data_IF_853230986196
#
_entry.id   IF_853230986196
#
_cell.length_a   1.000
_cell.length_b   1.000
_cell.length_c   1.000
_cell.angle_alpha   90.00
_cell.angle_beta   90.00
_cell.angle_gamma   90.00
#
_symmetry.space_group_name_H-M   'P 1'
#
loop_
_entity.id
_entity.type
_entity.pdbx_description
1 polymer ?
#
# COMPACT_ATOMS: atom_id res chain seq x y z
N UNK A 1 63.78 15.01 -31.23
CA UNK A 1 62.60 16.28 -31.21
C UNK A 1 61.61 14.87 -31.30
N UNK A 2 60.83 15.00 -30.45
CA UNK A 2 59.27 15.92 -30.45
C UNK A 2 58.65 15.59 -31.49
N UNK A 3 57.23 14.99 -31.75
CA UNK A 3 55.99 14.80 -30.67
C UNK A 3 55.16 13.73 -30.90
N UNK A 4 54.24 13.16 -30.04
CA UNK A 4 52.84 13.24 -29.99
C UNK A 4 52.08 12.43 -31.17
N UNK A 5 50.96 11.61 -30.94
CA UNK A 5 49.80 12.16 -30.06
C UNK A 5 49.28 10.84 -30.00
N UNK A 6 48.18 11.27 -28.76
CA UNK A 6 47.13 10.64 -28.22
C UNK A 6 46.12 8.97 -29.08
N UNK A 7 46.29 8.01 -28.53
CA UNK A 7 45.24 7.72 -27.78
C UNK A 7 43.63 7.57 -28.06
N UNK A 8 43.02 6.17 -28.63
CA UNK A 8 41.60 5.94 -28.59
C UNK A 8 40.94 5.88 -27.68
N UNK A 9 40.36 6.99 -26.99
CA UNK A 9 39.38 7.13 -25.69
C UNK A 9 38.17 5.94 -26.16
N UNK A 10 37.92 4.63 -25.81
CA UNK A 10 36.80 3.59 -25.80
C UNK A 10 36.06 4.23 -24.46
N UNK A 11 34.91 5.27 -24.92
CA UNK A 11 33.96 5.22 -24.23
C UNK A 11 32.84 4.37 -23.71
N UNK A 12 33.08 3.83 -22.82
CA UNK A 12 32.17 2.97 -22.49
C UNK A 12 30.92 3.74 -21.68
N UNK A 13 29.96 3.55 -22.64
CA UNK A 13 28.77 4.11 -22.09
C UNK A 13 28.02 2.92 -21.21
N UNK A 14 28.22 2.91 -20.26
CA UNK A 14 27.55 2.18 -19.22
C UNK A 14 26.14 3.03 -19.01
N UNK A 15 25.48 2.52 -19.25
CA UNK A 15 24.11 2.56 -19.41
C UNK A 15 23.28 2.54 -17.63
N UNK A 16 23.43 3.28 -17.07
CA UNK A 16 22.56 3.02 -15.48
C UNK A 16 20.99 2.28 -16.11
N UNK A 17 21.08 1.43 -15.49
CA UNK A 17 19.77 0.26 -15.52
C UNK A 17 19.07 1.38 -14.46
N UNK A 18 18.01 2.16 -14.80
CA UNK A 18 17.27 2.44 -13.91
C UNK A 18 16.66 1.71 -12.91
N UNK A 19 17.14 0.98 -11.97
CA UNK A 19 16.34 0.68 -10.94
C UNK A 19 15.29 1.93 -11.10
N UNK A 20 14.16 1.30 -11.21
CA UNK A 20 13.06 2.14 -10.67
C UNK A 20 12.64 1.42 -9.24
N UNK A 21 13.27 2.63 -8.70
CA UNK A 21 12.46 2.67 -6.91
C UNK A 21 10.65 2.91 -7.35
N UNK A 22 10.22 1.42 -7.10
CA UNK A 22 8.95 2.07 -6.91
C UNK A 22 8.14 2.93 -5.73
N UNK A 23 7.74 3.85 -5.88
CA UNK A 23 7.62 4.57 -5.28
C UNK A 23 6.40 4.21 -3.79
N UNK A 24 7.19 4.60 -2.80
CA UNK A 24 6.73 4.53 -1.54
C UNK A 24 4.90 5.00 -1.21
N UNK A 25 4.79 5.41 -2.44
CA UNK A 25 3.09 6.33 -2.57
C UNK A 25 2.15 4.92 -2.91
N UNK A 26 2.71 3.74 -3.23
CA UNK A 26 1.93 2.83 -4.36
C UNK A 26 0.70 2.24 -2.81
N UNK A 27 0.66 2.45 -1.75
CA UNK A 27 -0.39 2.00 -0.95
C UNK A 27 -1.25 3.19 -0.58
N UNK A 28 -0.94 4.19 -0.70
CA UNK A 28 -1.94 5.56 -0.57
C UNK A 28 -3.01 5.31 -1.76
N UNK A 29 -2.44 5.28 -2.60
CA UNK A 29 -3.18 5.24 -4.05
C UNK A 29 -4.26 4.32 -4.20
N UNK A 30 -4.37 3.45 -3.21
CA UNK A 30 -5.18 2.03 -3.38
C UNK A 30 -6.53 2.55 -2.88
N UNK A 31 -6.22 3.92 -2.09
CA UNK A 31 -8.00 4.73 -1.61
C UNK A 31 -8.17 5.90 -1.91
N UNK A 32 -9.33 5.33 -2.64
CA UNK A 32 -9.63 6.63 -3.59
C UNK A 32 -10.84 7.79 -2.70
N UNK A 33 -11.04 8.93 -3.13
CA UNK A 33 -11.60 10.02 -2.88
C UNK A 33 -13.17 9.41 -2.04
N UNK A 34 -13.99 8.83 -3.12
CA UNK A 34 -15.10 8.01 -1.82
C UNK A 34 -15.00 7.14 -0.90
N UNK A 35 -13.92 6.37 -0.81
CA UNK A 35 -13.47 5.67 0.27
C UNK A 35 -13.19 7.21 1.73
N UNK A 36 -11.84 7.74 1.12
CA UNK A 36 -12.35 8.79 2.26
C UNK A 36 -12.89 9.83 2.65
N UNK A 37 -14.29 10.08 1.72
CA UNK A 37 -15.18 10.62 2.08
C UNK A 37 -16.42 9.25 2.89
N UNK A 38 -16.38 8.52 2.87
CA UNK A 38 -17.21 7.35 3.73
C UNK A 38 -16.51 6.59 4.72
N UNK A 39 -15.25 7.67 5.16
CA UNK A 39 -14.29 7.73 6.61
C UNK A 39 -14.18 8.58 6.72
N UNK A 40 -15.28 9.23 6.26
CA UNK A 40 -14.43 10.78 7.33
C UNK A 40 -13.57 11.28 7.36
N UNK A 41 -12.28 10.70 6.27
CA UNK A 41 -11.02 11.29 6.37
C UNK A 41 -11.00 12.02 5.09
N UNK A 42 -11.40 13.15 4.47
CA UNK A 42 -11.37 13.98 3.44
C UNK A 42 -10.62 14.99 3.54
N UNK A 43 -10.69 15.51 5.15
CA UNK A 43 -9.55 16.60 5.79
C UNK A 43 -8.24 15.72 6.40
N UNK A 44 -7.86 14.31 5.72
CA UNK A 44 -6.72 13.68 6.66
C UNK A 44 -5.60 14.31 6.23
N UNK A 45 -4.46 13.30 7.03
CA UNK A 45 -3.00 13.34 6.59
C UNK A 45 -2.39 12.14 6.43
N UNK A 46 -1.75 12.18 5.47
CA UNK A 46 -1.23 11.03 4.92
C UNK A 46 0.42 10.70 5.72
N UNK A 47 0.35 9.12 5.47
CA UNK A 47 2.25 9.08 6.08
C UNK A 47 2.46 7.83 5.57
N UNK A 48 3.45 7.58 4.38
CA UNK A 48 3.72 6.49 3.76
C UNK A 48 5.40 5.94 4.46
N UNK A 49 5.00 4.77 4.31
CA UNK A 49 6.38 3.73 4.59
C UNK A 49 6.94 2.88 4.04
N UNK A 50 7.78 2.63 4.05
CA UNK A 50 8.54 1.59 3.01
C UNK A 50 9.11 0.16 3.98
N UNK A 51 8.81 -0.93 4.29
CA UNK A 51 9.59 -1.48 4.91
C UNK A 51 9.87 -3.02 4.29
N UNK A 52 11.49 -3.14 3.90
CA UNK A 52 12.24 -4.25 3.55
C UNK A 52 12.02 -5.56 4.67
N UNK A 53 11.91 -6.71 3.85
CA UNK A 53 11.67 -7.36 4.72
C UNK A 53 13.14 -8.48 4.68
N UNK A 54 13.45 -8.66 5.66
CA UNK A 54 15.01 -9.45 5.51
C UNK A 54 14.76 -10.88 4.67
N UNK A 55 15.94 -10.79 3.62
CA UNK A 55 15.97 -12.20 2.82
C UNK A 55 15.87 -13.23 3.24
N UNK A 56 14.98 -13.66 3.21
CA UNK A 56 15.44 -15.42 3.41
C UNK A 56 16.30 -16.14 1.71
N UNK A 57 16.50 -17.06 1.55
CA UNK A 57 17.96 -17.20 0.57
C UNK A 57 17.16 -17.74 -0.53
N UNK A 58 17.03 -16.91 -1.89
CA UNK A 58 16.77 -17.00 -2.52
C UNK A 58 15.41 -16.02 -3.15
N UNK A 59 15.14 -15.84 -2.72
CA UNK A 59 13.74 -14.79 -3.04
C UNK A 59 14.38 -13.57 -3.14
N UNK A 60 13.45 -12.73 -4.06
CA UNK A 60 13.02 -11.12 -4.02
C UNK A 60 12.28 -10.69 -3.02
N UNK A 61 12.48 -9.52 -2.35
CA UNK A 61 12.43 -9.14 -1.10
C UNK A 61 11.06 -8.13 -1.70
N UNK A 62 10.08 -8.84 -1.18
CA UNK A 62 8.49 -8.46 -0.74
C UNK A 62 8.88 -7.78 0.09
N UNK A 63 9.17 -6.25 -0.44
CA UNK A 63 9.12 -5.27 0.58
C UNK A 63 7.36 -4.60 0.73
N UNK A 64 6.95 -4.23 2.10
CA UNK A 64 5.38 -4.09 2.13
C UNK A 64 5.85 -2.46 2.72
N UNK A 65 4.38 -2.44 2.17
CA UNK A 65 4.39 -0.56 1.70
C UNK A 65 3.23 -0.10 2.73
N UNK A 66 3.33 0.53 3.66
CA UNK A 66 2.12 1.08 4.35
C UNK A 66 1.44 2.17 4.44
N UNK A 67 0.43 2.72 4.66
CA UNK A 67 0.39 3.89 4.12
C UNK A 67 -0.58 4.27 5.43
N UNK A 68 -0.97 5.40 6.15
CA UNK A 68 -1.35 6.16 7.72
C UNK A 68 -2.18 6.95 7.16
N UNK A 69 -3.29 7.04 7.12
CA UNK A 69 -4.59 8.06 7.22
C UNK A 69 -5.25 8.23 8.14
N UNK A 70 -4.65 9.89 8.52
CA UNK A 70 -5.21 9.91 9.68
C UNK A 70 -5.97 11.82 9.60
N UNK A 71 -7.33 11.31 10.81
CA UNK A 71 -8.08 12.74 10.68
C UNK A 71 -7.03 13.89 10.83
N UNK A 72 -7.36 15.14 10.25
CA UNK A 72 -5.88 16.20 10.81
C UNK A 72 -5.78 16.45 12.48
N UNK A 73 -7.27 16.35 12.75
CA UNK A 73 -7.46 17.35 13.95
C UNK A 73 -7.94 16.24 15.09
N UNK A 74 -7.67 14.90 14.79
CA UNK A 74 -7.96 13.78 15.80
C UNK A 74 -7.09 12.47 15.63
N UNK A 75 -7.15 12.19 16.69
CA UNK A 75 -6.14 10.45 16.19
C UNK A 75 -7.30 9.41 15.55
N UNK A 76 -8.37 9.77 15.68
CA UNK A 76 -9.69 8.97 15.01
C UNK A 76 -10.64 9.87 14.28
N UNK A 77 -11.42 9.20 13.19
CA UNK A 77 -10.81 8.18 12.43
C UNK A 77 -8.98 8.07 11.77
N UNK A 78 -8.95 6.73 11.94
CA UNK A 78 -7.98 6.57 11.40
C UNK A 78 -7.62 5.12 10.25
N UNK A 79 -7.17 4.80 8.97
CA UNK A 79 -7.32 4.26 8.31
C UNK A 79 -5.46 4.29 7.93
N UNK A 80 -5.48 2.23 8.05
CA UNK A 80 -4.10 1.98 8.12
C UNK A 80 -4.15 1.33 6.73
N UNK A 81 -3.21 1.02 5.65
CA UNK A 81 -3.26 0.45 4.34
C UNK A 81 -2.51 -0.27 4.26
N UNK A 82 -1.82 -1.53 3.95
CA UNK A 82 -0.86 -2.14 4.05
C UNK A 82 -1.25 -3.14 2.67
N UNK A 83 0.15 -2.78 2.13
CA UNK A 83 0.10 -3.91 1.27
C UNK A 83 1.37 -4.77 0.61
N UNK A 84 1.68 -5.99 -0.19
CA UNK A 84 2.97 -6.42 -0.02
C UNK A 84 2.69 -7.22 -1.37
N UNK A 85 3.67 -7.89 -1.75
CA UNK A 85 3.85 -8.55 -3.37
C UNK A 85 3.80 -9.89 -2.71
N UNK A 86 3.15 -10.94 -3.35
CA UNK A 86 2.67 -12.07 -3.51
C UNK A 86 3.85 -12.63 -3.90
N UNK A 87 4.26 -14.01 -3.62
CA UNK A 87 4.87 -14.88 -4.35
C UNK A 87 4.25 -15.39 -5.63
N UNK A 88 5.01 -16.02 -6.57
CA UNK A 88 4.14 -16.55 -7.67
C UNK A 88 3.47 -17.75 -7.09
N UNK A 89 1.96 -17.98 -7.20
CA UNK A 89 1.04 -19.09 -7.21
C UNK A 89 0.96 -18.66 -5.98
N UNK A 90 1.07 -18.24 -5.00
CA UNK A 90 0.15 -17.77 -3.74
C UNK A 90 -1.52 -17.41 -4.41
N UNK A 91 -2.77 -18.01 -3.54
CA UNK A 91 -3.60 -18.26 -3.38
C UNK A 91 -4.33 -16.54 -3.44
N UNK A 92 -5.70 -16.09 -4.61
CA UNK A 92 -6.28 -15.01 -4.02
C UNK A 92 -6.91 -15.41 -3.08
N UNK A 93 -7.00 -14.45 -1.98
CA UNK A 93 -7.91 -14.14 -0.86
C UNK A 93 -9.37 -13.22 -1.57
N UNK A 94 -10.56 -13.66 -1.26
CA UNK A 94 -11.49 -12.70 -1.21
C UNK A 94 -11.41 -11.51 0.04
N UNK A 95 -12.42 -10.79 -0.60
CA UNK A 95 -12.26 -9.52 0.98
C UNK A 95 -12.86 -10.41 1.94
N UNK A 96 -12.56 -10.43 3.18
CA UNK A 96 -12.79 -10.67 4.25
C UNK A 96 -12.50 -9.90 5.30
N UNK A 97 -13.76 -9.51 6.12
CA UNK A 97 -13.49 -8.45 7.07
C UNK A 97 -14.37 -8.82 8.31
N UNK A 98 -13.49 -8.34 9.35
CA UNK A 98 -13.09 -8.72 10.65
C UNK A 98 -13.75 -7.35 11.47
N UNK A 99 -14.58 -7.05 12.48
CA UNK A 99 -14.48 -6.08 13.21
C UNK A 99 -14.62 -6.28 14.69
N UNK A 100 -13.30 -5.49 15.69
CA UNK A 100 -13.42 -6.10 16.95
C UNK A 100 -13.88 -4.45 18.06
N UNK A 101 -14.34 -4.41 19.17
CA UNK A 101 -14.69 -3.24 19.81
C UNK A 101 -13.28 -3.62 20.75
N UNK A 102 -12.44 -2.68 21.34
CA UNK A 102 -11.70 -2.43 22.12
C UNK A 102 -12.04 -2.10 23.33
N UNK A 103 -11.64 -3.17 24.41
CA UNK A 103 -12.50 -3.22 26.09
C UNK A 103 -12.12 -2.37 26.51
N UNK A 104 -13.10 -1.02 26.94
CA UNK A 104 -11.90 -0.19 28.01
C UNK A 104 -12.01 1.19 27.23
N UNK A 105 -11.80 1.71 26.23
CA UNK A 105 -11.48 2.29 25.01
C UNK A 105 -13.10 2.47 23.94
N UNK A 106 -13.20 3.56 24.13
CA UNK A 106 -14.59 3.67 23.29
C UNK A 106 -14.25 3.74 21.37
N UNK A 107 -13.60 2.57 21.24
CA UNK A 107 -12.97 2.06 19.72
C UNK A 107 -13.04 1.37 19.43
N UNK A 108 -14.07 1.32 17.87
CA UNK A 108 -14.26 0.28 17.44
C UNK A 108 -12.61 -0.19 16.08
N UNK A 109 -12.20 -1.36 15.58
CA UNK A 109 -11.18 -1.87 14.54
C UNK A 109 -11.72 -2.77 13.91
N UNK A 110 -12.34 -2.27 12.73
CA UNK A 110 -12.24 -2.86 11.37
C UNK A 110 -10.84 -3.28 10.64
N UNK A 111 -11.08 -4.72 10.18
CA UNK A 111 -9.89 -5.10 9.31
C UNK A 111 -10.25 -5.49 8.21
N UNK A 112 -9.94 -5.80 6.88
CA UNK A 112 -10.51 -6.19 5.83
C UNK A 112 -8.96 -6.64 4.69
N UNK A 113 -9.11 -8.06 4.68
CA UNK A 113 -8.13 -8.47 3.71
C UNK A 113 -8.57 -9.04 3.00
N UNK A 114 -7.66 -8.72 1.34
CA UNK A 114 -7.70 -8.85 0.07
C UNK A 114 -6.37 -9.20 -0.56
N UNK A 115 -7.11 -9.90 -1.71
CA UNK A 115 -5.50 -9.97 -2.74
C UNK A 115 -6.51 -8.99 -4.12
N UNK A 116 -5.55 -8.17 -5.07
CA UNK A 116 -5.65 -7.31 -5.47
C UNK A 116 -4.41 -7.39 -6.72
N UNK A 117 -4.37 -7.46 -7.82
CA UNK A 117 -3.16 -7.29 -8.83
C UNK A 117 -2.18 -7.82 -8.33
N UNK A 118 -2.05 -9.34 -7.71
CA UNK A 118 -0.82 -10.06 -7.17
C UNK A 118 -0.04 -9.64 -5.59
N UNK A 119 -0.92 -8.26 -4.95
CA UNK A 119 -0.64 -8.11 -3.89
C UNK A 119 -1.76 -8.24 -2.83
N UNK A 120 -1.19 -8.76 -1.56
CA UNK A 120 -1.90 -8.95 -0.43
C UNK A 120 -2.20 -7.07 0.25
N UNK A 121 -3.42 -7.05 0.40
CA UNK A 121 -3.80 -5.75 0.85
C UNK A 121 -4.66 -6.00 2.19
N UNK A 122 -4.62 -5.48 3.01
CA UNK A 122 -5.28 -5.13 4.43
C UNK A 122 -5.44 -3.63 4.35
N UNK A 123 -6.73 -3.41 5.37
CA UNK A 123 -7.54 -2.38 5.97
C UNK A 123 -7.70 -2.59 6.29
N UNK A 124 -7.26 -1.83 7.52
CA UNK A 124 -7.41 -1.35 9.36
C UNK A 124 -8.40 -0.09 9.31
N UNK A 125 -9.71 0.24 9.69
CA UNK A 125 -9.90 1.44 10.31
C UNK A 125 -10.45 1.49 11.44
N UNK A 126 -9.93 2.44 12.42
CA UNK A 126 -10.12 2.75 13.77
C UNK A 126 -11.02 3.87 13.61
N UNK A 127 -11.83 3.33 14.50
CA UNK A 127 -13.12 4.81 14.41
C UNK A 127 -13.86 4.73 16.15
N UNK A 128 -14.69 5.92 16.22
CA UNK A 128 -14.94 5.82 17.54
C UNK A 128 -16.01 4.74 17.19
N UNK A 129 -16.89 3.66 18.74
CA UNK A 129 -17.73 2.60 18.90
C UNK A 129 -19.26 3.22 18.07
N UNK A 130 -19.44 4.27 17.95
CA UNK A 130 -20.67 4.71 16.88
C UNK A 130 -21.10 4.64 15.31
N UNK A 131 -19.78 4.40 14.91
CA UNK A 131 -19.66 3.94 13.51
C UNK A 131 -20.57 2.93 12.91
N UNK A 132 -20.65 3.19 11.61
CA UNK A 132 -21.50 2.02 10.52
C UNK A 132 -20.33 0.47 10.43
N UNK A 133 -20.25 -0.38 11.18
CA UNK A 133 -19.53 -1.40 10.93
C UNK A 133 -19.82 -1.98 9.77
N UNK A 134 -20.58 -1.75 8.55
CA UNK A 134 -21.12 -2.47 7.04
C UNK A 134 -19.96 -1.49 6.45
N UNK A 135 -19.44 -0.57 6.78
CA UNK A 135 -18.95 1.07 5.68
C UNK A 135 -17.83 0.04 5.41
N UNK A 136 -16.54 -0.43 5.72
CA UNK A 136 -15.81 -0.76 5.54
C UNK A 136 -15.35 -1.89 4.80
N UNK A 137 -16.43 -2.97 4.89
CA UNK A 137 -16.67 -4.37 4.21
C UNK A 137 -17.16 -3.67 2.73
N UNK A 138 -17.87 -2.90 2.78
CA UNK A 138 -18.40 -2.20 1.60
C UNK A 138 -17.17 -1.64 0.64
N UNK A 139 -16.62 -0.45 1.18
CA UNK A 139 -15.50 0.32 0.78
C UNK A 139 -14.34 -0.45 -0.02
N UNK A 140 -13.98 -1.75 0.67
CA UNK A 140 -13.19 -2.40 0.65
C UNK A 140 -13.64 -3.39 -1.21
N UNK A 141 -14.48 -3.72 -0.76
CA UNK A 141 -14.97 -4.56 -1.75
C UNK A 141 -15.19 -3.73 -3.05
N UNK A 142 -16.01 -2.84 -2.92
CA UNK A 142 -15.66 -1.53 -4.23
C UNK A 142 -14.43 -1.39 -5.13
N UNK A 143 -13.19 -1.06 -3.55
CA UNK A 143 -11.73 -0.67 -4.23
C UNK A 143 -11.33 -2.17 -4.78
N UNK A 144 -11.79 -3.15 -4.21
CA UNK A 144 -10.90 -4.22 -4.49
C UNK A 144 -11.31 -4.70 -6.04
N UNK A 145 -12.55 -4.40 -6.24
CA UNK A 145 -13.27 -5.00 -7.96
C UNK A 145 -12.80 -3.61 -8.81
N UNK A 146 -12.56 -2.53 -8.38
CA UNK A 146 -11.80 -1.77 -9.20
C UNK A 146 -10.50 -1.55 -9.51
N UNK A 147 -9.58 -2.05 -8.48
CA UNK A 147 -8.20 -2.14 -9.32
C UNK A 147 -8.19 -3.27 -10.09
N UNK A 148 -8.84 -4.61 -10.02
CA UNK A 148 -8.86 -5.69 -10.39
C UNK A 148 -9.21 -5.40 -12.08
N UNK A 149 -10.55 -4.55 -11.78
CA UNK A 149 -11.00 -3.96 -13.66
C UNK A 149 -9.83 -3.47 -14.13
N UNK A 150 -9.28 -2.64 -13.34
CA UNK A 150 -7.87 -1.40 -13.66
C UNK A 150 -6.40 -2.61 -14.51
N UNK A 151 -6.63 -3.52 -13.82
CA UNK A 151 -4.98 -4.33 -13.92
C UNK A 151 -5.51 -5.46 -14.99
N UNK A 152 -6.56 -5.22 -15.95
CA UNK A 152 -7.05 -6.20 -16.77
C UNK A 152 -6.86 -5.45 -18.45
N UNK A 153 -5.98 -4.68 -18.42
CA UNK A 153 -5.65 -3.97 -19.53
C UNK A 153 -3.64 -4.04 -20.04
#
# INVERSE_FOLDING_TARGET
>A
MMRHTLAFLLVASILPTMAFAASSDSSCDLVDREALVAFKLENSTSKAEHKDVPETKGAANPGINICTITARDAPLPSLIVTSAALPQGAKTVKPSCKWQSIPGVSVDVGICNATVNHKFVSFALSTKTTSDKNMLPLQVERLVNRLSAAGSH
#
